data_IF_765158050805
#
_entry.id   IF_765158050805
#
_cell.length_a   1.000
_cell.length_b   1.000
_cell.length_c   1.000
_cell.angle_alpha   90.00
_cell.angle_beta   90.00
_cell.angle_gamma   90.00
#
_symmetry.space_group_name_H-M   'P 1'
#
loop_
_entity.id
_entity.type
_entity.pdbx_description
1 polymer ?
#
# COMPACT_ATOMS: atom_id res chain seq x y z
N UNK A 1 -14.45 -17.33 -16.71
CA UNK A 1 -13.76 -15.92 -16.12
C UNK A 1 -13.96 -15.15 -15.16
N UNK A 2 -12.63 -15.75 -14.11
CA UNK A 2 -13.11 -15.49 -12.66
C UNK A 2 -12.63 -13.54 -12.02
N UNK A 3 -14.14 -13.75 -12.45
CA UNK A 3 -13.61 -11.57 -11.74
C UNK A 3 -13.37 -11.50 -10.40
N UNK A 4 -12.02 -11.45 -10.19
CA UNK A 4 -11.54 -11.26 -9.54
C UNK A 4 -11.42 -9.32 -8.79
N UNK A 5 -12.87 -9.09 -8.58
CA UNK A 5 -13.14 -7.83 -7.83
C UNK A 5 -11.87 -7.50 -7.22
N UNK A 6 -11.63 -5.78 -7.39
CA UNK A 6 -10.08 -5.88 -6.64
C UNK A 6 -9.95 -5.71 -5.26
N UNK A 7 -9.57 -7.03 -5.06
CA UNK A 7 -8.25 -7.42 -3.92
C UNK A 7 -7.93 -6.22 -3.15
N UNK A 8 -8.42 -5.99 -2.03
CA UNK A 8 -7.63 -5.15 -1.34
C UNK A 8 -6.85 -5.31 -0.08
N UNK A 9 -5.21 -4.61 -0.18
CA UNK A 9 -4.48 -5.02 1.00
C UNK A 9 -4.39 -4.13 1.98
N UNK A 10 -3.84 -3.99 2.50
CA UNK A 10 -3.28 -2.91 3.76
C UNK A 10 -1.79 -3.23 3.58
N UNK A 11 -1.00 -2.15 3.34
CA UNK A 11 0.91 -1.79 3.12
C UNK A 11 0.80 -1.27 4.36
N UNK A 12 1.59 -1.98 4.82
CA UNK A 12 2.56 -1.15 5.74
C UNK A 12 3.90 -0.74 5.67
N UNK A 13 3.75 0.77 5.61
CA UNK A 13 5.58 1.21 5.08
C UNK A 13 6.60 1.97 6.01
N UNK A 14 7.50 1.32 5.82
CA UNK A 14 8.27 2.27 7.14
C UNK A 14 9.73 2.91 6.66
N UNK A 15 9.67 4.20 6.63
CA UNK A 15 11.51 4.40 6.20
C UNK A 15 10.96 6.25 6.16
N UNK A 16 12.22 6.77 5.10
CA UNK A 16 12.24 8.23 5.19
C UNK A 16 11.21 8.64 4.59
N UNK A 17 10.81 9.93 4.92
CA UNK A 17 9.80 10.55 4.58
C UNK A 17 9.72 10.79 2.65
N UNK A 18 11.27 10.92 2.62
CA UNK A 18 11.12 10.96 0.63
C UNK A 18 10.86 9.85 0.34
N UNK A 19 11.83 8.45 0.83
CA UNK A 19 11.13 7.14 0.57
C UNK A 19 9.74 6.46 0.33
N UNK A 20 9.32 7.00 1.75
CA UNK A 20 8.01 6.89 1.26
C UNK A 20 6.60 7.56 0.61
N UNK A 21 6.94 8.60 0.25
CA UNK A 21 6.64 9.53 -0.68
C UNK A 21 7.28 9.26 -2.14
N UNK A 22 8.02 8.70 -2.45
CA UNK A 22 8.49 8.40 -3.64
C UNK A 22 7.34 6.49 -3.78
N UNK A 23 6.92 5.74 -2.72
CA UNK A 23 6.13 4.92 -3.35
C UNK A 23 5.14 4.79 -3.34
N UNK A 24 4.64 5.79 -2.29
CA UNK A 24 2.87 6.22 -2.93
C UNK A 24 2.87 6.86 -4.14
N UNK A 25 3.78 7.67 -4.29
CA UNK A 25 3.20 8.47 -5.72
C UNK A 25 3.35 7.09 -7.08
N UNK A 26 4.68 6.42 -7.30
CA UNK A 26 4.42 5.54 -8.21
C UNK A 26 3.02 4.27 -7.88
N UNK A 27 2.59 3.61 -6.48
CA UNK A 27 1.14 3.11 -6.55
C UNK A 27 0.45 3.63 -7.18
N UNK A 28 0.37 5.51 -6.69
CA UNK A 28 -0.89 5.91 -6.94
C UNK A 28 -0.64 6.29 -9.09
N UNK A 29 0.08 6.83 -9.10
CA UNK A 29 0.34 6.17 -10.83
C UNK A 29 -0.11 5.53 -11.58
N UNK A 30 -0.04 3.86 -10.40
CA UNK A 30 -0.76 2.89 -11.28
C UNK A 30 -1.55 2.74 -10.92
N UNK A 31 -2.63 3.78 -10.25
CA UNK A 31 -4.07 3.52 -9.60
C UNK A 31 -4.14 2.75 -8.99
N UNK A 32 -3.44 1.93 -7.92
CA UNK A 32 -3.57 1.35 -7.01
C UNK A 32 -3.73 1.68 -5.47
N UNK A 33 -3.83 3.05 -4.78
CA UNK A 33 -3.82 3.44 -4.21
C UNK A 33 -5.36 3.75 -4.00
N UNK A 34 -6.00 3.77 -2.70
CA UNK A 34 -7.26 3.90 -2.30
C UNK A 34 -7.28 4.80 -1.28
N UNK A 35 -6.33 5.04 -0.21
CA UNK A 35 -6.16 5.66 1.25
C UNK A 35 -5.12 5.30 1.97
N UNK A 36 -4.69 6.34 2.05
CA UNK A 36 -3.12 6.60 2.87
C UNK A 36 -3.49 6.82 3.97
N UNK A 37 -2.99 6.59 5.16
CA UNK A 37 -2.93 6.85 6.61
C UNK A 37 -1.74 8.34 6.86
N UNK A 38 -2.15 9.20 7.98
CA UNK A 38 -1.67 10.22 8.48
C UNK A 38 -0.42 9.46 8.96
N UNK A 39 0.99 10.03 8.79
CA UNK A 39 2.16 9.86 9.10
C UNK A 39 2.52 9.28 10.20
N UNK A 40 3.01 8.55 11.10
CA UNK A 40 3.04 8.23 12.57
C UNK A 40 4.63 8.05 12.38
N UNK A 41 5.17 8.86 13.73
CA UNK A 41 6.41 8.80 14.12
C UNK A 41 7.27 7.75 14.42
N UNK A 42 8.06 7.68 13.71
CA UNK A 42 9.37 6.12 13.73
C UNK A 42 10.61 6.24 14.75
N UNK A 43 11.21 4.82 14.11
CA UNK A 43 12.32 5.59 14.62
C UNK A 43 13.37 6.22 14.21
N UNK A 44 14.49 7.66 14.88
CA UNK A 44 15.07 8.36 14.47
C UNK A 44 14.43 9.43 13.68
N UNK A 45 15.15 9.40 12.06
CA UNK A 45 14.54 10.03 11.20
C UNK A 45 13.07 9.53 10.57
N UNK A 46 12.72 8.32 10.96
CA UNK A 46 12.27 7.50 9.84
C UNK A 46 10.35 7.93 10.23
N UNK A 47 9.51 7.40 9.51
CA UNK A 47 7.77 7.82 9.56
C UNK A 47 7.20 6.46 9.16
N UNK A 48 6.11 6.05 9.53
CA UNK A 48 5.48 4.94 9.45
C UNK A 48 4.16 5.58 9.10
N UNK A 49 3.49 4.36 7.77
CA UNK A 49 1.97 5.15 7.16
C UNK A 49 1.55 3.72 6.81
N UNK A 50 0.28 3.47 6.55
CA UNK A 50 -0.15 2.34 6.48
C UNK A 50 -0.78 2.85 4.55
N UNK A 51 -1.12 2.15 3.50
CA UNK A 51 -1.43 2.15 2.41
C UNK A 51 -2.90 1.14 2.17
N UNK A 52 -4.27 1.55 1.79
CA UNK A 52 -5.32 0.45 1.43
C UNK A 52 -4.41 1.27 0.22
N UNK A 53 -4.29 -0.23 -0.98
CA UNK A 53 -3.99 -0.24 -1.81
C UNK A 53 -4.65 -1.83 -2.87
N UNK A 54 -5.22 -1.43 -3.92
CA UNK A 54 -5.66 -2.42 -4.80
C UNK A 54 -4.48 -3.76 -5.50
N UNK A 55 -4.59 -4.91 -5.36
CA UNK A 55 -3.62 -6.32 -6.24
C UNK A 55 -4.75 -6.50 -7.05
N UNK A 56 -3.91 -6.98 -8.18
CA UNK A 56 -4.61 -8.11 -8.92
C UNK A 56 -4.68 -9.27 -9.54
N UNK A 57 -3.83 -9.78 -8.12
CA UNK A 57 -3.94 -11.04 -7.90
C UNK A 57 -3.94 -11.37 -6.70
N UNK A 58 -5.14 -13.11 -6.04
CA UNK A 58 -4.91 -13.38 -4.86
C UNK A 58 -3.40 -13.72 -3.91
N UNK A 59 -2.92 -13.15 -3.13
CA UNK A 59 -1.73 -13.54 -2.54
C UNK A 59 -1.93 -15.42 -2.15
N UNK A 60 -1.30 -16.07 -3.22
CA UNK A 60 -1.94 -17.76 -2.98
C UNK A 60 -2.59 -18.34 -1.63
N UNK A 61 -3.65 -18.97 -2.05
CA UNK A 61 -4.17 -19.97 -1.27
C UNK A 61 -5.79 -19.77 -0.39
N UNK A 62 -5.83 -18.92 -0.65
CA UNK A 62 -6.98 -18.70 0.01
C UNK A 62 -8.16 -19.15 -1.25
N UNK A 63 -9.31 -20.13 -0.72
CA UNK A 63 -10.30 -20.84 -1.38
C UNK A 63 -11.57 -19.31 -1.88
N UNK A 64 -11.64 -19.06 -2.84
CA UNK A 64 -12.71 -18.70 -3.39
C UNK A 64 -14.11 -18.93 -2.53
#
# INVERSE_FOLDING_TARGET
MTDLGPHTIQLRLVGTVKNIAFWLRLLDELGYVHHVSEPQPGRGQQIRVYATVSRRAPLAGGKS
#
